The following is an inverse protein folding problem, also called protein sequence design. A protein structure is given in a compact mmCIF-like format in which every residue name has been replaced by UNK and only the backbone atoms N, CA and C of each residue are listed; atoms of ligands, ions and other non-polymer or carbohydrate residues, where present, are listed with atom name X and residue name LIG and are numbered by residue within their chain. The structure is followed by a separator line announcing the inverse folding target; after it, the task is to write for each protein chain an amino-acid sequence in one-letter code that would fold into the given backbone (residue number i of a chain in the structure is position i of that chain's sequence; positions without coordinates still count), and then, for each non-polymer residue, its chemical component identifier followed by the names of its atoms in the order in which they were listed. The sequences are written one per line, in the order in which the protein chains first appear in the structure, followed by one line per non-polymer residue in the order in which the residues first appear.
data_IF_142108956971
#
_entry.id   IF_142108956971
#
_cell.length_a   1.000
_cell.length_b   1.000
_cell.length_c   1.000
_cell.angle_alpha   90.00
_cell.angle_beta   90.00
_cell.angle_gamma   90.00
#
_symmetry.space_group_name_H-M   'P 1'
#
loop_
_entity.id
_entity.type
_entity.pdbx_description
1 polymer ?
#
# COMPACT_ATOMS: atom_id res chain seq x y z
N UNK A 1 2.74 5.98 16.29
CA UNK A 1 1.76 6.64 17.31
C UNK A 1 -0.03 6.32 17.25
N UNK A 2 -0.04 4.53 16.84
CA UNK A 2 -1.09 4.45 16.73
C UNK A 2 -2.13 4.59 15.67
N UNK A 3 -1.98 5.21 14.45
CA UNK A 3 -2.75 6.30 13.71
C UNK A 3 -2.40 5.62 12.51
N UNK A 4 -1.17 4.92 12.56
CA UNK A 4 -1.34 4.50 10.96
C UNK A 4 -0.54 3.55 10.97
N UNK A 5 -0.74 2.65 9.72
CA UNK A 5 0.22 1.20 9.17
C UNK A 5 1.23 1.93 8.05
N UNK A 6 2.39 0.67 8.24
CA UNK A 6 3.20 1.50 7.72
C UNK A 6 3.79 -0.08 6.59
N UNK A 7 4.01 -0.07 5.63
CA UNK A 7 4.72 -0.88 4.60
C UNK A 7 5.53 -0.57 3.61
N UNK A 8 6.43 -2.00 3.16
CA UNK A 8 7.25 -1.74 1.94
C UNK A 8 6.72 -2.77 1.54
N UNK A 9 6.52 -2.15 0.16
CA UNK A 9 5.72 -2.79 -1.03
C UNK A 9 7.38 -3.12 -2.23
N UNK A 10 6.86 -4.49 -2.64
CA UNK A 10 8.52 -4.81 -3.26
C UNK A 10 7.86 -5.03 -4.70
N UNK A 11 8.28 -4.92 -5.86
CA UNK A 11 7.78 -5.40 -6.97
C UNK A 11 8.99 -6.57 -7.21
N UNK A 12 8.91 -7.66 -7.11
CA UNK A 12 9.83 -8.51 -7.46
C UNK A 12 9.85 -9.32 -8.71
N UNK A 13 10.98 -9.49 -9.40
CA UNK A 13 10.89 -9.89 -11.18
C UNK A 13 12.31 -9.87 -11.10
N UNK A 14 12.21 -11.61 -11.64
CA UNK A 14 13.76 -11.97 -11.51
C UNK A 14 14.77 -11.70 -12.83
N UNK A 15 13.80 -12.21 -13.67
CA UNK A 15 14.23 -11.55 -15.14
C UNK A 15 14.74 -9.72 -15.28
N UNK A 16 16.08 -9.27 -15.04
CA UNK A 16 16.33 -7.30 -15.01
C UNK A 16 16.02 -7.03 -16.02
N UNK A 17 15.80 -7.50 -17.56
CA UNK A 17 15.43 -6.89 -18.77
C UNK A 17 13.67 -6.97 -18.49
N UNK A 18 13.21 -8.17 -18.50
CA UNK A 18 11.75 -7.70 -17.62
C UNK A 18 11.56 -6.89 -16.71
N UNK A 19 12.16 -6.55 -15.61
CA UNK A 19 11.96 -6.22 -13.89
C UNK A 19 12.26 -4.56 -14.61
N UNK A 20 13.36 -4.12 -15.57
CA UNK A 20 13.55 -2.93 -16.15
C UNK A 20 12.36 -1.96 -17.10
N UNK A 21 12.21 -3.36 -17.77
CA UNK A 21 10.65 -2.44 -18.38
C UNK A 21 9.32 -2.27 -17.68
N UNK A 22 9.26 -3.00 -16.63
CA UNK A 22 7.90 -3.26 -15.94
C UNK A 22 8.06 -1.78 -15.21
N UNK A 23 9.44 -1.48 -14.28
CA UNK A 23 9.12 -0.63 -13.49
C UNK A 23 9.58 1.01 -14.55
N UNK A 24 9.98 1.31 -15.58
CA UNK A 24 9.86 1.96 -16.80
C UNK A 24 8.31 2.26 -16.91
N UNK A 25 7.76 1.80 -16.56
CA UNK A 25 6.43 1.91 -16.94
C UNK A 25 5.39 1.91 -15.51
N UNK A 26 6.08 2.24 -14.48
CA UNK A 26 5.09 2.48 -13.36
C UNK A 26 5.20 3.50 -12.37
N UNK A 27 6.11 4.39 -12.77
CA UNK A 27 6.17 5.91 -12.33
C UNK A 27 4.61 6.51 -11.58
N UNK A 28 4.77 6.57 -10.44
CA UNK A 28 3.54 7.27 -9.32
C UNK A 28 2.73 5.61 -8.96
N UNK A 29 3.12 4.87 -9.06
CA UNK A 29 2.49 3.14 -8.73
C UNK A 29 1.77 3.67 -6.88
N UNK A 30 3.08 4.16 -6.37
CA UNK A 30 3.06 4.79 -4.51
C UNK A 30 1.63 5.59 -4.16
N UNK A 31 1.59 6.10 -5.52
CA UNK A 31 0.33 7.58 -5.05
C UNK A 31 -1.19 6.53 -5.12
N UNK A 32 -1.10 5.24 -5.72
CA UNK A 32 -2.04 4.06 -6.09
C UNK A 32 -2.58 3.23 -5.28
N UNK A 33 -1.72 2.95 -3.89
CA UNK A 33 -1.54 2.10 -3.55
C UNK A 33 -2.38 2.25 -2.18
N UNK A 34 -3.52 1.66 -1.86
CA UNK A 34 -4.52 1.79 -0.90
C UNK A 34 -5.42 0.54 -0.05
N UNK A 35 -5.77 1.28 1.12
CA UNK A 35 -6.92 0.14 2.16
C UNK A 35 -7.87 0.63 1.64
N UNK A 36 -9.01 -0.23 1.85
CA UNK A 36 -10.36 -0.32 1.31
C UNK A 36 -11.31 -1.04 2.86
N UNK A 37 -11.74 -0.27 3.47
CA UNK A 37 -11.99 -0.50 4.48
C UNK A 37 -13.93 -0.18 4.71
N UNK A 38 -14.66 -1.79 4.36
CA UNK A 38 -15.85 -1.46 3.93
C UNK A 38 -16.73 -0.30 3.34
N UNK A 39 -15.65 -0.02 2.04
CA UNK A 39 -16.42 0.89 1.17
C UNK A 39 -15.85 2.59 1.62
N UNK A 40 -14.85 2.31 2.68
CA UNK A 40 -13.85 3.87 3.28
C UNK A 40 -12.28 3.56 2.58
N UNK A 41 -12.11 3.77 1.94
CA UNK A 41 -10.43 4.57 1.50
C UNK A 41 -9.47 5.29 1.93
N UNK A 42 -8.61 4.49 2.18
CA UNK A 42 -6.76 5.25 2.92
C UNK A 42 -6.30 4.95 2.16
N UNK A 43 -5.64 5.95 1.53
CA UNK A 43 -4.76 5.79 0.30
C UNK A 43 -3.29 5.87 1.41
N UNK A 44 -2.28 5.77 0.24
CA UNK A 44 -1.11 5.20 0.50
C UNK A 44 -0.46 7.23 0.94
N UNK A 45 0.17 7.19 1.28
CA UNK A 45 1.28 8.63 1.38
C UNK A 45 2.68 8.13 1.51
N UNK A 46 3.69 8.31 -0.22
CA UNK A 46 4.62 7.91 -0.07
C UNK A 46 5.66 8.46 1.14
N UNK A 47 6.71 7.85 1.55
CA UNK A 47 7.83 8.33 1.94
C UNK A 47 8.49 9.74 1.42
N UNK A 48 8.49 10.82 2.39
CA UNK A 48 9.36 11.97 1.46
C UNK A 48 9.99 12.12 1.49
N UNK A 49 11.58 11.36 2.61
CA UNK A 49 12.54 11.36 2.59
C UNK A 49 13.75 10.93 1.61
N UNK A 50 12.70 10.60 0.43
CA UNK A 50 13.23 9.18 0.15
C UNK A 50 13.31 9.48 -1.85
N UNK A 51 13.44 10.03 -2.38
CA UNK A 51 13.62 9.97 -4.10
C UNK A 51 13.77 8.63 -4.61
N UNK A 52 12.41 7.90 -4.47
CA UNK A 52 12.20 6.87 -5.04
C UNK A 52 11.39 6.37 -6.57
N UNK A 53 11.33 8.07 -7.28
CA UNK A 53 11.01 8.04 -8.50
C UNK A 53 11.90 8.29 -9.28
N UNK A 54 12.77 7.84 -10.17
CA UNK A 54 13.71 8.87 -10.84
C UNK A 54 13.55 10.14 -11.38
N UNK A 55 14.12 11.16 -12.15
CA UNK A 55 14.13 12.03 -12.78
C UNK A 55 13.34 11.77 -13.80
N UNK A 56 13.69 10.99 -14.57
CA UNK A 56 13.16 9.80 -15.55
C UNK A 56 11.81 9.50 -15.70
N UNK A 57 10.89 10.05 -14.21
CA UNK A 57 9.99 8.84 -13.95
C UNK A 57 9.83 7.12 -13.70
N UNK A 58 10.75 6.70 -13.47
CA UNK A 58 11.33 5.03 -13.15
C UNK A 58 10.64 4.92 -11.57
N UNK A 59 9.72 3.86 -11.70
CA UNK A 59 9.63 3.56 -10.13
C UNK A 59 10.67 2.81 -9.67
N UNK A 60 11.02 2.95 -8.42
CA UNK A 60 12.06 2.19 -7.34
C UNK A 60 11.32 0.40 -7.19
N UNK A 61 12.26 -0.57 -7.22
CA UNK A 61 11.30 -1.77 -7.07
C UNK A 61 11.05 -1.90 -5.47
N UNK A 62 11.35 -1.32 -4.76
CA UNK A 62 10.73 -1.25 -3.53
C UNK A 62 10.59 -0.01 -2.79
N UNK A 63 8.95 0.21 -2.26
CA UNK A 63 8.28 1.65 -1.96
C UNK A 63 8.07 1.45 -0.84
N UNK A 64 8.63 2.48 0.01
CA UNK A 64 8.05 3.06 1.88
C UNK A 64 6.48 3.74 1.76
N UNK A 65 5.56 3.04 2.59
CA UNK A 65 3.97 3.78 2.21
C UNK A 65 3.78 3.69 3.70
N UNK A 66 3.23 5.36 3.82
CA UNK A 66 2.29 5.03 5.29
C UNK A 66 1.11 5.30 5.00
N UNK A 67 -0.04 4.71 5.61
CA UNK A 67 -0.83 4.82 5.84
C UNK A 67 -2.08 5.78 6.77
N UNK A 68 -2.11 7.11 7.08
CA UNK A 68 -3.17 7.29 7.96
C UNK A 68 -4.65 7.29 7.56
N UNK A 69 -4.51 6.48 8.82
CA UNK A 69 -6.16 6.22 9.67
C UNK A 69 -6.78 7.30 10.14
N UNK A 70 -7.92 7.67 9.98
CA UNK A 70 -8.69 7.70 10.93
C UNK A 70 -9.54 6.94 11.93
N UNK A 71 -9.69 7.51 13.67
CA UNK A 71 -10.41 7.07 14.24
C UNK A 71 -11.88 6.05 14.06
N UNK A 72 -12.40 6.62 13.09
CA UNK A 72 -13.85 5.31 12.36
C UNK A 72 -12.99 4.74 11.62
N UNK A 73 -11.72 4.55 10.64
CA UNK A 73 -11.63 3.88 9.67
C UNK A 73 -10.94 2.59 10.97
N UNK A 74 -10.26 2.89 11.48
CA UNK A 74 -9.43 2.16 13.04
C UNK A 74 -10.64 1.18 13.81
N UNK A 75 -11.66 1.73 13.95
CA UNK A 75 -12.34 0.92 14.47
C UNK A 75 -13.11 0.11 13.17
N UNK A 76 -13.40 0.43 12.40
CA UNK A 76 -14.06 -0.29 11.07
C UNK A 76 -13.24 -1.40 10.99
N UNK A 77 -11.85 -1.18 10.98
CA UNK A 77 -10.69 -2.20 10.56
C UNK A 77 -10.77 -3.19 11.84
N UNK A 78 -10.95 -2.84 13.02
CA UNK A 78 -10.84 -3.63 14.27
C UNK A 78 -11.90 -4.96 13.63
N UNK A 79 -13.10 -4.39 13.46
CA UNK A 79 -14.58 -5.10 13.38
C UNK A 79 -14.34 -6.08 12.24
N UNK A 80 -14.77 -7.49 13.09
CA UNK A 80 -14.07 -8.96 12.05
C UNK A 80 -15.29 -8.89 10.83
N UNK A 81 -16.67 -8.42 11.16
CA UNK A 81 -17.49 -8.01 9.86
C UNK A 81 -17.03 -7.11 8.80
N UNK A 82 -16.54 -6.94 9.09
CA UNK A 82 -15.94 -5.72 7.80
C UNK A 82 -14.86 -6.10 7.09
N UNK A 83 -15.27 -6.13 5.44
CA UNK A 83 -14.43 -6.09 5.01
C UNK A 83 -13.17 -5.63 4.33
N UNK A 84 -11.68 -5.99 4.41
CA UNK A 84 -10.98 -5.07 3.92
C UNK A 84 -10.29 -6.07 3.33
N UNK A 85 -9.83 -4.46 2.21
CA UNK A 85 -9.35 -5.26 0.71
C UNK A 85 -7.57 -3.69 1.26
N UNK A 86 -6.53 -4.82 0.81
CA UNK A 86 -5.41 -3.93 0.03
C UNK A 86 -5.40 -3.68 -1.42
N UNK A 87 -5.14 -2.77 -2.52
CA UNK A 87 -5.34 -2.56 -3.29
C UNK A 87 -4.43 -1.61 -4.12
N UNK A 88 -4.29 -1.79 -5.20
CA UNK A 88 -3.54 -0.98 -6.45
C UNK A 88 -3.88 -0.51 -7.41
N UNK A 89 -4.00 0.88 -8.23
CA UNK A 89 -4.50 1.31 -8.81
C UNK A 89 -3.98 1.70 -10.13
N UNK A 90 -2.57 1.50 -10.05
CA UNK A 90 -2.41 1.84 -11.11
C UNK A 90 -2.65 1.31 -12.25
N UNK A 91 -2.36 2.10 -13.60
CA UNK A 91 -2.84 1.96 -14.97
C UNK A 91 -2.50 0.79 -15.28
N UNK A 92 -0.82 0.63 -14.93
CA UNK A 92 0.23 -0.65 -15.43
C UNK A 92 0.08 -1.78 -14.88
N UNK A 93 -0.85 -1.35 -13.44
CA UNK A 93 -0.66 -3.11 -12.22
C UNK A 93 -1.70 -2.45 -11.53
N UNK A 94 -3.38 -3.06 -11.98
CA UNK A 94 -4.25 -3.37 -11.21
C UNK A 94 -4.32 -4.39 -10.43
N UNK A 95 -4.35 -4.51 -8.81
CA UNK A 95 -4.48 -5.62 -8.32
C UNK A 95 -5.05 -5.18 -7.02
N UNK A 96 -6.57 -6.07 -6.50
CA UNK A 96 -6.35 -5.84 -4.94
C UNK A 96 -6.57 -7.70 -4.52
N UNK A 97 -6.44 -7.26 -2.97
CA UNK A 97 -6.82 -8.62 -2.52
C UNK A 97 -7.40 -8.58 -0.69
N UNK A 98 -8.53 -9.18 -0.72
CA UNK A 98 -8.85 -9.27 0.93
C UNK A 98 -7.85 -9.48 1.75
N UNK A 99 -7.13 -8.49 2.77
CA UNK A 99 -7.13 -9.16 4.11
C UNK A 99 -7.09 -10.75 4.35
N UNK A 100 -6.65 -11.41 4.56
CA UNK A 100 -6.72 -12.93 5.42
C UNK A 100 -6.69 -12.23 6.71
N UNK A 101 -7.84 -12.72 7.76
CA UNK A 101 -8.40 -12.67 8.97
C UNK A 101 -7.02 -12.48 9.71
N UNK A 102 -6.12 -13.77 9.81
CA UNK A 102 -5.14 -13.58 10.80
C UNK A 102 -4.09 -12.13 10.72
N UNK A 103 -3.75 -12.09 8.88
CA UNK A 103 -2.96 -10.69 8.65
C UNK A 103 -3.55 -9.06 8.84
N UNK A 104 -4.74 -9.48 8.70
CA UNK A 104 -5.94 -8.27 9.66
C UNK A 104 -5.59 -8.21 11.09
N UNK A 105 -5.49 -8.95 11.99
CA UNK A 105 -5.43 -9.27 13.15
C UNK A 105 -4.39 -8.57 13.67
N UNK A 106 -3.24 -9.23 12.96
CA UNK A 106 -1.84 -8.36 13.09
C UNK A 106 -1.45 -7.56 12.88
N UNK A 107 -2.22 -6.63 12.01
CA UNK A 107 -2.37 -5.32 11.74
C UNK A 107 -2.97 -4.23 12.94
N UNK A 108 -4.07 -4.82 12.98
CA UNK A 108 -5.14 -4.08 13.71
C UNK A 108 -4.65 -4.19 15.25
N UNK A 109 -3.53 -4.63 15.55
CA UNK A 109 -2.94 -4.54 16.83
C UNK A 109 -1.60 -3.50 16.67
N UNK A 110 -1.45 -3.00 16.04
CA UNK A 110 -0.27 -1.45 15.59
C UNK A 110 -1.01 -0.42 15.89
N UNK A 111 -2.68 -0.25 15.76
CA UNK A 111 -3.43 0.44 16.10
C UNK A 111 -3.45 0.64 18.04
N UNK A 112 -3.21 0.04 18.63
CA UNK A 112 -3.12 0.10 20.11
C UNK A 112 -2.41 0.62 20.86
N UNK A 113 -1.34 1.09 19.96
CA UNK A 113 0.19 1.86 20.81
C UNK A 113 -0.29 3.67 20.77
#
# INVERSE_FOLDING_TARGET
NGGELVATLMFEIDNPDQRARFLDGLGGVEDTVFFDVDGEIVRAVPEADVDRTTADGKASSVQFLHFPFTEAQIAKFKDSENRVLLGIEHQKYAHAVILPDDARQALAADFAN
#
